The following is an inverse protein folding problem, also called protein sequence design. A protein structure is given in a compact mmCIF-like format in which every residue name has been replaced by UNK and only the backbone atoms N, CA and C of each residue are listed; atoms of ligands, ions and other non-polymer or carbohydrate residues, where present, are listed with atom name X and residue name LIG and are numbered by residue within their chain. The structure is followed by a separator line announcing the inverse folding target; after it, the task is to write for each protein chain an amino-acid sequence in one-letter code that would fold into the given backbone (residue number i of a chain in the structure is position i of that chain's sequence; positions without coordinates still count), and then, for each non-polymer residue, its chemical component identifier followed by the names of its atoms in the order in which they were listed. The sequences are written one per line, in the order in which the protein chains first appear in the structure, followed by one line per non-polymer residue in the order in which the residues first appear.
data_IF_677664909468
#
_entry.id   IF_677664909468
#
_cell.length_a   1.000
_cell.length_b   1.000
_cell.length_c   1.000
_cell.angle_alpha   90.00
_cell.angle_beta   90.00
_cell.angle_gamma   90.00
#
_symmetry.space_group_name_H-M   'P 1'
#
loop_
_entity.id
_entity.type
_entity.pdbx_description
1 polymer ?
#
# COMPACT_ATOMS: atom_id res chain seq x y z
N UNK A 1 -12.57 -50.75 3.44
CA UNK A 1 -10.98 -50.30 3.21
C UNK A 1 -11.53 -48.46 3.58
N UNK A 2 -11.15 -47.81 4.39
CA UNK A 2 -11.80 -46.77 4.87
C UNK A 2 -10.54 -45.66 4.29
N UNK A 3 -10.77 -45.00 2.99
CA UNK A 3 -10.50 -43.53 2.85
C UNK A 3 -9.86 -42.32 3.50
N UNK A 4 -9.39 -42.03 4.23
CA UNK A 4 -8.92 -41.10 5.16
C UNK A 4 -7.96 -40.32 4.76
N UNK A 5 -8.61 -39.11 4.10
CA UNK A 5 -7.37 -38.22 3.93
C UNK A 5 -8.06 -37.29 3.82
N UNK A 6 -7.47 -36.26 4.92
CA UNK A 6 -8.16 -34.39 4.71
C UNK A 6 -7.48 -34.21 3.37
N UNK A 7 -8.23 -33.27 2.76
CA UNK A 7 -7.35 -32.63 1.98
C UNK A 7 -6.44 -31.46 2.38
N UNK A 8 -5.41 -31.86 1.63
CA UNK A 8 -4.06 -30.87 2.01
C UNK A 8 -4.19 -29.27 1.83
N UNK A 9 -5.23 -29.13 1.20
CA UNK A 9 -5.27 -27.48 1.02
C UNK A 9 -6.70 -27.41 0.63
N UNK A 10 -7.40 -26.71 1.14
CA UNK A 10 -8.86 -25.85 -0.10
C UNK A 10 -8.93 -24.67 -0.54
N UNK A 11 -8.78 -24.77 -1.91
CA UNK A 11 -9.33 -23.27 -2.31
C UNK A 11 -10.23 -22.93 -2.77
N UNK A 12 -11.15 -21.69 -3.13
CA UNK A 12 -12.02 -20.94 -2.97
C UNK A 12 -11.42 -19.68 -3.67
N UNK A 13 -12.48 -19.93 -4.69
CA UNK A 13 -12.27 -18.29 -5.80
C UNK A 13 -13.89 -18.20 -5.80
N UNK A 14 -13.89 -16.52 -5.79
CA UNK A 14 -15.13 -15.55 -5.93
C UNK A 14 -15.06 -15.12 -6.88
N UNK A 15 -15.95 -15.63 -7.79
CA UNK A 15 -15.78 -14.86 -10.29
C UNK A 15 -17.02 -14.20 -9.93
N UNK A 16 -17.78 -14.20 -8.73
CA UNK A 16 -19.10 -13.22 -9.17
C UNK A 16 -18.63 -11.70 -9.53
N UNK A 17 -18.96 -11.53 -10.40
CA UNK A 17 -18.40 -9.85 -11.11
C UNK A 17 -19.07 -8.40 -10.26
N UNK A 18 -20.12 -9.03 -9.30
CA UNK A 18 -21.14 -7.66 -8.52
C UNK A 18 -20.15 -7.97 -7.25
N UNK A 19 -19.90 -8.52 -6.52
CA UNK A 19 -18.91 -9.15 -5.19
C UNK A 19 -17.65 -8.74 -5.41
N UNK A 20 -17.61 -7.41 -4.81
CA UNK A 20 -15.94 -6.64 -4.43
C UNK A 20 -15.77 -6.90 -2.64
N UNK A 21 -14.94 -7.73 -2.32
CA UNK A 21 -14.48 -7.80 -0.70
C UNK A 21 -13.88 -6.90 -0.23
N UNK A 22 -13.16 -5.76 -1.21
CA UNK A 22 -12.48 -4.57 -0.73
C UNK A 22 -13.19 -3.24 -0.89
N UNK A 23 -14.38 -3.08 -1.39
CA UNK A 23 -15.05 -1.59 -1.81
C UNK A 23 -14.51 -0.94 -0.77
N UNK A 24 -13.79 -1.05 -0.16
CA UNK A 24 -14.23 -0.06 1.36
C UNK A 24 -12.36 0.59 0.86
N UNK A 25 -11.57 -0.02 -0.07
CA UNK A 25 -10.34 0.32 -0.35
C UNK A 25 -10.25 1.57 -1.77
N UNK A 26 -11.48 2.20 -2.25
CA UNK A 26 -12.03 2.69 -3.42
C UNK A 26 -11.40 4.12 -2.04
N UNK A 27 -12.71 4.61 -1.27
CA UNK A 27 -12.02 5.78 -0.69
C UNK A 27 -10.75 6.17 0.22
N UNK A 28 -10.47 4.72 0.40
CA UNK A 28 -8.62 5.27 1.23
C UNK A 28 -7.88 5.10 0.26
N UNK A 29 -8.15 4.94 -1.16
CA UNK A 29 -6.96 5.16 -2.41
C UNK A 29 -6.99 6.15 -2.68
N UNK A 30 -8.18 6.79 -2.94
CA UNK A 30 -8.83 8.28 -3.30
C UNK A 30 -8.28 9.22 -2.85
N UNK A 31 -7.96 9.05 -1.06
CA UNK A 31 -7.52 9.74 -0.37
C UNK A 31 -6.08 9.92 -0.15
N UNK A 32 -5.32 8.64 -0.42
CA UNK A 32 -4.31 8.18 -0.34
C UNK A 32 -3.75 9.14 -1.70
N UNK A 33 -4.28 8.97 -2.50
CA UNK A 33 -4.06 9.50 -4.16
C UNK A 33 -3.92 10.96 -3.84
N UNK A 34 -4.93 11.81 -3.38
CA UNK A 34 -5.31 13.23 -2.92
C UNK A 34 -4.34 13.64 -1.68
N UNK A 35 -3.13 12.75 -1.08
CA UNK A 35 -2.39 13.21 -0.34
C UNK A 35 -1.19 12.96 -0.90
N UNK A 36 -1.15 12.71 -1.96
CA UNK A 36 0.37 12.08 -3.03
C UNK A 36 1.10 11.46 -2.80
N UNK A 37 0.63 9.87 -2.20
CA UNK A 37 1.41 9.37 -2.22
C UNK A 37 1.83 8.67 -3.41
N UNK A 38 1.25 8.20 -4.32
CA UNK A 38 1.84 7.64 -5.78
C UNK A 38 3.13 9.25 -6.28
N UNK A 39 2.46 10.48 -5.81
CA UNK A 39 3.57 11.29 -6.52
C UNK A 39 4.71 11.13 -5.48
N UNK A 40 4.90 11.32 -4.72
CA UNK A 40 5.62 11.00 -3.14
C UNK A 40 6.62 9.81 -3.90
N UNK A 41 6.27 8.61 -4.23
CA UNK A 41 6.94 7.62 -4.22
C UNK A 41 7.38 7.58 -5.90
N UNK A 42 7.17 8.33 -6.87
CA UNK A 42 7.83 8.37 -8.21
C UNK A 42 8.89 9.36 -7.78
N UNK A 43 8.73 10.41 -7.12
CA UNK A 43 9.76 11.83 -7.07
C UNK A 43 10.90 10.97 -6.13
N UNK A 44 10.55 9.98 -5.15
CA UNK A 44 11.63 9.51 -4.21
C UNK A 44 12.31 7.77 -4.08
N UNK A 45 11.88 7.02 -5.34
CA UNK A 45 12.06 5.54 -5.69
C UNK A 45 12.66 5.90 -6.65
N UNK A 46 13.98 5.45 -6.52
CA UNK A 46 14.72 4.96 -8.00
C UNK A 46 15.82 3.91 -7.91
N UNK A 47 15.04 2.86 -8.49
CA UNK A 47 15.72 1.79 -9.09
C UNK A 47 16.63 2.16 -10.56
N UNK A 48 17.70 1.71 -10.38
CA UNK A 48 18.85 1.72 -11.78
C UNK A 48 19.17 0.76 -11.62
N UNK A 49 19.43 -0.46 -11.17
CA UNK A 49 20.13 -1.16 -10.99
C UNK A 49 19.96 -2.55 -12.16
N UNK A 50 18.62 -2.65 -12.76
CA UNK A 50 18.23 -3.80 -13.96
C UNK A 50 17.34 -3.01 -14.76
N UNK A 51 16.54 -3.58 -15.96
CA UNK A 51 15.96 -3.59 -17.10
C UNK A 51 14.89 -2.32 -16.29
N UNK A 52 14.62 -1.76 -17.41
CA UNK A 52 13.54 -0.13 -17.55
C UNK A 52 12.22 -0.70 -16.79
N UNK A 53 11.49 -1.78 -17.08
CA UNK A 53 10.57 -2.25 -16.40
C UNK A 53 10.28 -2.58 -15.05
N UNK A 54 11.40 -2.93 -14.31
CA UNK A 54 11.61 -3.22 -13.11
C UNK A 54 11.52 -1.36 -12.51
N UNK A 55 11.90 -0.78 -12.64
CA UNK A 55 12.61 0.56 -12.14
C UNK A 55 10.86 1.47 -12.92
N UNK A 56 10.09 1.34 -13.35
CA UNK A 56 9.03 1.82 -13.75
C UNK A 56 7.90 2.11 -13.17
N UNK A 57 7.54 3.36 -13.15
CA UNK A 57 6.09 3.61 -12.34
C UNK A 57 6.08 3.00 -10.83
N UNK A 58 7.53 3.70 -9.56
CA UNK A 58 7.35 3.13 -8.81
C UNK A 58 6.01 3.72 -8.20
N UNK A 59 5.81 5.23 -8.18
CA UNK A 59 4.70 5.21 -8.15
C UNK A 59 2.82 4.65 -7.89
N UNK A 60 3.17 4.15 -8.64
CA UNK A 60 1.58 2.94 -8.61
C UNK A 60 2.41 1.76 -8.34
N UNK A 61 3.79 1.39 -8.53
CA UNK A 61 3.66 0.12 -8.03
C UNK A 61 3.56 0.38 -6.20
N UNK A 62 4.41 0.70 -5.62
CA UNK A 62 4.13 1.39 -3.87
C UNK A 62 2.74 1.72 -3.88
N UNK A 63 2.16 2.63 -4.57
CA UNK A 63 0.32 2.41 -4.30
C UNK A 63 -0.48 1.09 -3.58
N UNK A 64 -0.03 0.22 -5.28
CA UNK A 64 -0.59 -1.29 -5.45
C UNK A 64 -0.23 -1.30 -3.86
N UNK A 65 0.68 -2.10 -3.36
CA UNK A 65 1.10 -2.79 -2.42
C UNK A 65 0.89 -2.08 -1.19
N UNK A 66 0.65 -1.04 -0.83
CA UNK A 66 -0.08 0.04 0.25
C UNK A 66 -1.42 -0.43 -0.09
N UNK A 67 -2.25 -0.81 -1.29
CA UNK A 67 -3.86 -1.01 -1.28
C UNK A 67 -3.55 -2.74 -1.19
N UNK A 68 -2.82 -3.33 -1.17
CA UNK A 68 -3.12 -4.74 -0.93
C UNK A 68 -2.86 -4.73 0.87
N UNK A 69 -1.87 -4.13 1.51
CA UNK A 69 -1.52 -4.15 3.02
C UNK A 69 -3.17 -3.40 3.16
N UNK A 70 -3.18 -2.74 3.32
CA UNK A 70 -4.99 -1.94 3.64
C UNK A 70 -6.03 -3.30 3.47
N UNK A 71 -6.04 -4.01 2.33
CA UNK A 71 -6.82 -5.09 2.03
C UNK A 71 -6.43 -6.45 2.70
N UNK A 72 -5.47 -6.43 3.52
CA UNK A 72 -5.27 -7.72 3.88
C UNK A 72 -4.24 -8.74 3.77
N UNK A 73 -3.39 -7.94 2.53
CA UNK A 73 -2.03 -8.94 1.61
C UNK A 73 -1.40 -8.31 2.67
N UNK A 74 -0.85 -10.28 3.56
CA UNK A 74 0.16 -10.66 4.65
C UNK A 74 2.09 -10.96 3.28
N UNK A 75 1.50 -11.07 2.05
CA UNK A 75 2.58 -11.86 1.17
C UNK A 75 2.05 -11.24 -0.55
N UNK A 76 3.31 -11.70 -1.15
CA UNK A 76 3.25 -10.78 -2.70
C UNK A 76 2.23 -11.46 -3.71
N UNK A 77 1.92 -13.00 -2.84
CA UNK A 77 1.29 -13.75 -3.70
C UNK A 77 -0.53 -13.47 -3.39
N UNK A 78 -0.44 -12.61 -1.95
CA UNK A 78 -2.05 -12.22 -1.64
C UNK A 78 -2.33 -10.71 -2.27
N UNK A 79 -1.20 -10.54 -3.04
CA UNK A 79 -1.60 -9.25 -4.41
C UNK A 79 -2.58 -9.54 -5.42
N UNK A 80 -3.07 -10.65 -5.40
CA UNK A 80 -4.27 -11.36 -6.24
C UNK A 80 -5.22 -10.99 -5.85
N UNK A 81 -5.32 -10.68 -4.14
CA UNK A 81 -6.84 -9.58 -3.88
C UNK A 81 -7.15 -8.47 -4.66
N UNK A 82 -6.36 -7.55 -4.93
CA UNK A 82 -6.66 -6.38 -5.67
C UNK A 82 -6.83 -6.90 -7.31
N UNK A 83 -7.27 -8.62 -7.69
CA UNK A 83 -7.45 -8.18 -8.87
C UNK A 83 -8.41 -9.56 -8.99
N UNK A 84 -9.07 -10.00 -7.77
CA UNK A 84 -10.27 -10.91 -8.01
C UNK A 84 -11.64 -10.32 -7.79
N UNK A 85 -12.82 -11.04 -8.34
CA UNK A 85 -14.08 -10.66 -8.17
C UNK A 85 -14.36 -9.05 -9.08
N UNK A 86 -15.11 -8.46 -8.58
CA UNK A 86 -15.62 -7.43 -8.98
C UNK A 86 -14.88 -6.12 -9.01
N UNK A 87 -13.24 -6.62 -8.85
CA UNK A 87 -12.19 -5.09 -8.16
C UNK A 87 -11.46 -4.53 -9.88
N UNK A 88 -11.84 -5.07 -10.97
CA UNK A 88 -11.77 -4.55 -11.74
C UNK A 88 -12.80 -3.66 -12.16
N UNK A 89 -14.03 -3.39 -11.89
CA UNK A 89 -14.66 -2.30 -12.19
C UNK A 89 -14.64 -1.13 -11.48
N UNK A 90 -13.57 -1.32 -10.15
CA UNK A 90 -13.41 0.02 -9.34
C UNK A 90 -11.88 0.52 -9.62
N UNK A 91 -10.87 -0.15 -10.26
CA UNK A 91 -9.56 -0.15 -10.53
C UNK A 91 -9.11 -0.50 -11.85
N UNK A 92 -9.14 0.40 -12.36
CA UNK A 92 -8.67 0.63 -14.04
C UNK A 92 -7.45 -0.14 -14.54
N UNK A 93 -6.55 -0.36 -13.73
CA UNK A 93 -5.22 -1.47 -13.77
C UNK A 93 -4.54 -1.37 -12.42
N UNK A 94 -4.59 -2.64 -12.21
CA UNK A 94 -3.36 -3.33 -10.92
C UNK A 94 -2.51 -4.38 -11.68
N UNK A 95 -1.22 -3.62 -10.59
CA UNK A 95 -0.52 -4.74 -11.16
C UNK A 95 -0.68 -6.22 -10.58
N UNK A 96 -0.14 -7.37 -11.55
CA UNK A 96 0.44 -8.44 -10.99
C UNK A 96 1.39 -8.57 -10.11
N UNK A 97 1.31 -9.76 -9.00
CA UNK A 97 2.15 -10.26 -8.02
C UNK A 97 3.70 -10.17 -8.47
N UNK A 98 3.60 -10.48 -9.30
CA UNK A 98 5.31 -10.74 -10.20
C UNK A 98 5.53 -9.53 -10.09
N UNK A 99 5.10 -8.86 -11.05
CA UNK A 99 5.77 -7.34 -11.17
C UNK A 99 5.97 -6.57 -10.21
N UNK A 100 4.96 -6.98 -8.73
CA UNK A 100 5.45 -6.05 -8.02
C UNK A 100 6.65 -6.79 -6.98
N UNK A 101 6.64 -8.02 -7.09
CA UNK A 101 7.78 -9.19 -6.79
C UNK A 101 9.16 -8.08 -6.93
N UNK A 102 8.67 -8.16 -8.34
CA UNK A 102 9.96 -8.28 -9.34
C UNK A 102 10.39 -6.78 -9.43
N UNK A 103 9.61 -5.78 -8.29
CA UNK A 103 10.22 -4.50 -8.26
C UNK A 103 10.79 -4.45 -7.24
N UNK A 104 10.07 -5.17 -5.98
CA UNK A 104 10.72 -5.28 -4.61
C UNK A 104 11.87 -6.05 -4.37
N UNK A 105 12.49 -6.89 -5.14
CA UNK A 105 13.76 -7.60 -5.43
C UNK A 105 14.80 -6.69 -5.72
N UNK A 106 14.69 -5.54 -6.25
CA UNK A 106 15.39 -4.72 -6.68
C UNK A 106 15.99 -4.07 -5.83
N UNK A 107 14.89 -4.01 -4.39
CA UNK A 107 15.63 -3.07 -3.55
C UNK A 107 16.62 -3.71 -2.38
N UNK A 108 17.38 -2.18 -2.35
CA UNK A 108 18.15 -2.93 -0.85
C UNK A 108 18.07 -1.38 0.14
N UNK A 109 19.00 -1.75 1.05
CA UNK A 109 19.32 -0.81 2.09
C UNK A 109 18.61 0.50 1.95
N UNK A 110 19.14 1.43 0.85
CA UNK A 110 18.98 2.40 0.37
C UNK A 110 17.63 2.83 -0.29
N UNK A 111 17.09 1.94 -0.76
CA UNK A 111 15.22 1.93 -1.00
C UNK A 111 14.67 1.56 0.04
N UNK A 112 14.67 0.86 1.22
CA UNK A 112 14.43 1.49 2.44
C UNK A 112 14.00 2.64 3.14
N UNK A 113 15.51 3.70 2.71
CA UNK A 113 15.59 4.92 3.32
C UNK A 113 14.34 5.70 2.64
N UNK A 114 14.63 5.14 1.07
CA UNK A 114 13.81 6.15 -0.22
C UNK A 114 12.60 6.13 0.57
N UNK A 115 11.62 4.87 0.60
CA UNK A 115 10.91 4.83 1.68
C UNK A 115 10.26 5.30 2.36
N UNK A 116 11.32 5.60 3.78
CA UNK A 116 10.99 6.22 4.90
C UNK A 116 10.97 7.60 4.36
N UNK A 117 11.67 8.52 3.33
CA UNK A 117 11.27 9.74 3.02
C UNK A 117 9.95 9.62 2.74
N UNK A 118 8.97 8.65 1.46
CA UNK A 118 8.12 8.63 1.54
C UNK A 118 6.70 8.62 2.36
N UNK A 119 7.32 7.49 3.40
CA UNK A 119 6.16 7.61 4.59
C UNK A 119 6.54 8.84 5.13
N UNK A 120 7.65 9.72 5.39
CA UNK A 120 7.28 10.52 6.36
C UNK A 120 6.67 11.79 5.80
N UNK A 121 6.90 12.37 4.59
CA UNK A 121 6.53 13.16 3.44
C UNK A 121 4.79 12.95 3.60
N UNK A 122 4.49 11.46 3.35
CA UNK A 122 3.03 11.07 3.18
C UNK A 122 2.21 11.76 4.87
N UNK A 123 2.78 11.03 5.49
CA UNK A 123 2.50 11.22 7.12
C UNK A 123 2.19 13.11 7.28
N UNK A 124 3.02 13.99 6.80
CA UNK A 124 3.27 15.64 6.93
C UNK A 124 1.91 15.86 5.97
N UNK A 125 1.51 14.83 4.56
CA UNK A 125 0.87 15.24 3.88
C UNK A 125 -0.48 15.29 4.53
N UNK A 126 -0.56 13.66 5.02
CA UNK A 126 -2.16 13.62 5.47
C UNK A 126 -2.45 14.37 6.71
N UNK A 127 -1.69 14.83 7.93
CA UNK A 127 -1.90 16.03 8.56
C UNK A 127 -2.45 16.88 8.06
N UNK A 128 -2.22 17.55 7.11
CA UNK A 128 -2.49 18.47 6.66
C UNK A 128 -3.78 18.90 6.10
N UNK A 129 -4.05 17.11 5.79
CA UNK A 129 -5.68 17.35 5.25
C UNK A 129 -6.79 16.70 6.21
N UNK A 130 -6.49 16.21 7.37
CA UNK A 130 -6.97 15.65 8.87
C UNK A 130 -6.48 16.43 9.92
N UNK A 131 -7.21 17.41 10.24
CA UNK A 131 -7.09 18.11 11.79
C UNK A 131 -7.28 17.50 12.71
N UNK A 132 -6.75 16.20 12.76
CA UNK A 132 -6.87 15.01 13.95
C UNK A 132 -6.64 15.42 14.97
N UNK A 133 -5.31 16.35 15.00
CA UNK A 133 -4.82 16.85 15.93
C UNK A 133 -5.18 18.40 15.99
N UNK A 134 -5.34 18.65 17.14
CA UNK A 134 -5.07 20.39 17.17
C UNK A 134 -3.91 21.22 17.31
N UNK A 135 -3.90 21.70 16.19
CA UNK A 135 -2.52 22.53 16.24
C UNK A 135 -3.19 23.94 16.06
N UNK A 136 -2.43 24.61 16.94
CA UNK A 136 -2.97 25.67 17.18
C UNK A 136 -2.44 26.71 15.81
N UNK A 137 -3.46 27.26 15.36
CA UNK A 137 -2.60 28.36 14.45
C UNK A 137 -1.76 29.28 14.68
N UNK A 138 -1.06 29.58 13.85
CA UNK A 138 -0.22 30.24 13.88
C UNK A 138 -0.12 31.63 14.46
N UNK A 139 0.28 31.83 16.12
CA UNK A 139 -0.28 33.20 16.62
C UNK A 139 -0.76 33.02 17.92
N UNK A 140 -1.35 31.58 18.29
CA UNK A 140 -2.40 31.51 19.46
C UNK A 140 -1.58 30.30 20.23
N UNK A 141 -1.34 30.66 21.12
CA UNK A 141 0.05 29.47 22.24
C UNK A 141 1.40 29.67 22.08
N UNK A 142 1.73 28.91 22.94
CA UNK A 142 3.23 27.91 22.81
C UNK A 142 3.31 27.08 21.64
N UNK A 143 4.62 26.71 21.14
CA UNK A 143 4.20 25.82 20.13
C UNK A 143 4.51 23.93 20.49
N UNK A 144 3.24 24.01 19.84
CA UNK A 144 3.24 22.56 20.61
C UNK A 144 3.67 21.48 19.46
N UNK A 145 3.84 20.31 20.11
CA UNK A 145 4.68 19.10 19.67
C UNK A 145 4.13 17.75 20.35
N UNK A 146 3.32 16.48 19.20
CA UNK A 146 2.76 15.43 19.54
C UNK A 146 3.81 14.78 19.62
N UNK A 147 4.19 13.94 20.72
CA UNK A 147 5.02 12.51 21.15
C UNK A 147 4.44 11.15 20.79
N UNK A 148 4.16 10.82 19.42
CA UNK A 148 3.63 9.13 19.62
C UNK A 148 4.87 8.47 20.88
N UNK A 149 3.89 7.72 21.56
CA UNK A 149 4.49 6.65 22.87
C UNK A 149 3.67 5.57 22.09
N UNK A 150 4.82 4.95 21.40
CA UNK A 150 4.38 3.61 21.18
C UNK A 150 4.89 2.61 22.26
N UNK A 151 4.32 1.83 23.11
CA UNK A 151 4.81 1.17 24.21
C UNK A 151 5.51 -0.60 23.00
N UNK A 152 6.59 -0.78 23.49
CA UNK A 152 7.70 -1.81 22.90
C UNK A 152 7.84 -2.12 23.82
N UNK A 153 6.69 -3.48 24.40
CA UNK A 153 6.41 -4.54 25.40
C UNK A 153 6.77 -5.55 24.45
N UNK A 154 8.27 -6.38 24.92
CA UNK A 154 8.62 -7.40 24.30
C UNK A 154 7.90 -8.38 25.50
#
# INVERSE_FOLDING_TARGET
MLFNHAPAAVSYSFDEPNLVSAAGLVPVMAFAQSTGLAKLAEEKITVRNTGADKGANPGAKVSSLVAGMVAGADSIDDMDLLRHGGMSSLFGSVYAPSTLGSHLREYTHGHVKQLAAVSSGFLTALGAKIPLLPVPAAGDGAPMVFVDIDDTVI
#
